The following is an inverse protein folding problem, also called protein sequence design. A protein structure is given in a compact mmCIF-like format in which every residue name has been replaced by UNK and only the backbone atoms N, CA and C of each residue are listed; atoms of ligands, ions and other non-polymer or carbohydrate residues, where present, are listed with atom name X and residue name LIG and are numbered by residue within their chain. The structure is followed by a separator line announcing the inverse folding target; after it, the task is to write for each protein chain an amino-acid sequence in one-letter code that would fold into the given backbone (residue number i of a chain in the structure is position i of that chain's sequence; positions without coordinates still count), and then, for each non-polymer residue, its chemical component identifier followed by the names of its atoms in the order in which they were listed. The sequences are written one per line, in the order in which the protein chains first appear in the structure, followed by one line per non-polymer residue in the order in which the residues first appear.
data_IF_196762969285
#
_entry.id   IF_196762969285
#
_cell.length_a   1.000
_cell.length_b   1.000
_cell.length_c   1.000
_cell.angle_alpha   90.00
_cell.angle_beta   90.00
_cell.angle_gamma   90.00
#
_symmetry.space_group_name_H-M   'P 1'
#
loop_
_entity.id
_entity.type
_entity.pdbx_description
1 polymer ?
#
# COMPACT_ATOMS: atom_id res chain seq x y z
N UNK A 1 -15.85 -12.50 -4.73
CA UNK A 1 -14.45 -13.21 -4.67
C UNK A 1 -13.93 -13.42 -3.06
N UNK A 2 -14.02 -14.67 -3.32
CA UNK A 2 -13.40 -15.40 -1.93
C UNK A 2 -11.92 -14.94 -1.81
N UNK A 3 -11.55 -14.46 -0.78
CA UNK A 3 -10.44 -13.82 -0.54
C UNK A 3 -9.87 -15.05 0.27
N UNK A 4 -8.79 -15.97 -0.62
CA UNK A 4 -7.84 -16.80 0.49
C UNK A 4 -6.86 -16.46 0.63
N UNK A 5 -6.74 -16.28 1.95
CA UNK A 5 -5.21 -15.54 2.37
C UNK A 5 -3.65 -16.90 2.59
N UNK A 6 -2.77 -16.67 2.47
CA UNK A 6 -2.38 -15.20 1.71
C UNK A 6 -2.59 -14.74 0.76
N UNK A 7 -2.64 -13.55 -0.20
CA UNK A 7 -2.79 -13.13 -1.15
C UNK A 7 -1.81 -12.71 -2.15
N UNK A 8 -1.15 -13.93 -2.99
CA UNK A 8 -0.31 -13.63 -3.85
C UNK A 8 -0.14 -12.43 -4.45
N UNK A 9 0.89 -12.25 -5.11
CA UNK A 9 0.98 -11.16 -6.20
C UNK A 9 -0.43 -11.28 -7.52
N UNK A 10 -0.08 -12.63 -7.94
CA UNK A 10 -1.48 -12.76 -9.00
C UNK A 10 -2.70 -12.18 -8.33
N UNK A 11 -2.88 -12.37 -7.17
CA UNK A 11 -3.89 -12.17 -6.74
C UNK A 11 -4.60 -10.46 -6.34
N UNK A 12 -3.45 -10.20 -6.05
CA UNK A 12 -3.30 -8.60 -6.24
C UNK A 12 -3.26 -8.14 -7.84
N UNK A 13 -3.06 -8.30 -8.49
CA UNK A 13 -3.01 -7.81 -10.25
C UNK A 13 -4.61 -7.84 -10.35
N UNK A 14 -5.22 -8.92 -9.40
CA UNK A 14 -6.58 -8.90 -10.12
C UNK A 14 -7.49 -8.32 -9.67
N UNK A 15 -7.14 -7.65 -8.32
CA UNK A 15 -7.54 -6.62 -7.52
C UNK A 15 -7.21 -4.81 -7.70
N UNK A 16 -5.52 -4.51 -8.06
CA UNK A 16 -5.08 -3.73 -8.17
C UNK A 16 -4.73 -3.39 -9.59
N UNK A 17 -5.06 -1.95 -10.43
CA UNK A 17 -4.73 -1.70 -11.80
C UNK A 17 -3.22 -1.27 -11.98
N UNK A 18 -1.98 -1.29 -11.13
CA UNK A 18 -0.99 -1.12 -10.76
C UNK A 18 -0.39 -2.54 -11.22
N UNK A 19 1.22 -2.09 -11.88
CA UNK A 19 1.54 -3.13 -12.73
C UNK A 19 2.94 -3.07 -12.40
N UNK A 20 4.00 -4.20 -12.87
CA UNK A 20 5.62 -3.81 -12.89
C UNK A 20 5.75 -2.62 -13.67
N UNK A 21 6.62 -1.68 -13.29
CA UNK A 21 7.44 -1.76 -12.01
C UNK A 21 7.10 -1.37 -10.77
N UNK A 22 5.31 -0.72 -10.80
CA UNK A 22 5.02 0.26 -10.15
C UNK A 22 3.84 -0.81 -9.03
N UNK A 23 3.65 -1.49 -9.41
CA UNK A 23 3.27 -2.98 -8.53
C UNK A 23 4.08 -2.81 -7.09
N UNK A 24 4.03 -2.33 -5.84
CA UNK A 24 5.34 -2.50 -4.85
C UNK A 24 4.69 -3.58 -3.94
N UNK A 25 3.47 -3.68 -3.84
CA UNK A 25 3.12 -4.84 -2.90
C UNK A 25 2.88 -6.23 -3.17
N UNK A 26 3.87 -6.96 -2.32
CA UNK A 26 4.47 -8.57 -2.35
C UNK A 26 3.08 -9.63 -1.92
N UNK A 27 2.43 -9.54 -0.78
CA UNK A 27 1.73 -10.05 -0.36
C UNK A 27 0.69 -9.59 0.30
N UNK A 28 -0.57 -10.25 0.73
CA UNK A 28 -1.73 -9.37 1.98
C UNK A 28 -1.21 -10.80 2.86
N UNK A 29 -1.50 -10.57 3.81
CA UNK A 29 -1.26 -11.81 4.86
C UNK A 29 -2.88 -11.69 5.83
N UNK A 30 -3.35 -10.84 6.11
CA UNK A 30 -4.68 -10.77 6.93
C UNK A 30 -5.26 -9.45 5.99
N UNK A 31 -6.48 -9.55 6.27
CA UNK A 31 -7.87 -8.92 5.76
C UNK A 31 -9.19 -9.39 6.48
N UNK A 32 -9.60 -7.94 6.75
CA UNK A 32 -11.05 -7.67 7.39
C UNK A 32 -11.79 -6.62 6.85
N UNK A 33 -12.89 -7.22 5.75
CA UNK A 33 -13.35 -6.48 5.04
C UNK A 33 -14.07 -4.87 5.99
N UNK A 34 -13.84 -4.10 5.21
CA UNK A 34 -14.14 -2.63 5.84
C UNK A 34 -13.36 -2.44 6.69
N UNK A 35 -12.71 -2.56 7.38
CA UNK A 35 -11.41 -2.49 8.65
C UNK A 35 -10.43 -2.69 8.61
N UNK A 36 -9.58 -3.71 8.29
CA UNK A 36 -7.85 -3.65 8.13
C UNK A 36 -7.48 -4.45 7.29
N UNK A 37 -6.06 -4.46 6.55
CA UNK A 37 -5.21 -5.08 6.10
C UNK A 37 -4.19 -5.09 6.64
N UNK A 38 -3.64 -6.28 6.06
CA UNK A 38 -1.83 -6.16 6.43
C UNK A 38 -1.33 -6.82 4.95
N UNK A 39 -0.32 -6.66 4.36
CA UNK A 39 0.57 -6.30 3.18
C UNK A 39 1.96 -6.45 3.72
N UNK A 40 2.72 -6.78 3.26
CA UNK A 40 4.29 -7.32 3.19
C UNK A 40 4.66 -6.61 1.40
N UNK A 41 5.69 -5.66 1.64
CA UNK A 41 6.74 -5.28 0.91
C UNK A 41 8.11 -5.71 1.10
N UNK A 42 8.58 -6.66 0.30
CA UNK A 42 10.56 -6.63 0.28
C UNK A 42 10.85 -5.74 -0.05
N UNK A 43 11.95 -5.23 0.00
CA UNK A 43 13.39 -4.73 -0.36
C UNK A 43 14.44 -5.33 -0.73
N UNK A 44 14.77 -4.98 -1.74
CA UNK A 44 16.01 -5.97 -2.45
C UNK A 44 16.80 -5.01 -3.20
N UNK A 45 18.35 -5.30 -3.38
CA UNK A 45 18.83 -4.17 -4.12
C UNK A 45 18.75 -4.68 -5.42
N UNK A 46 17.67 -5.30 -6.04
CA UNK A 46 16.94 -5.02 -7.38
C UNK A 46 16.20 -4.14 -7.40
N UNK A 47 15.81 -3.12 -6.65
CA UNK A 47 14.39 -2.21 -6.67
C UNK A 47 15.01 -0.69 -7.34
N UNK A 48 14.03 -0.84 -7.92
CA UNK A 48 14.16 0.26 -9.10
C UNK A 48 14.23 1.70 -8.29
N UNK A 49 13.60 1.79 -7.96
CA UNK A 49 13.94 3.35 -7.07
C UNK A 49 14.40 3.65 -5.80
N UNK A 50 15.67 3.05 -5.93
CA UNK A 50 16.47 3.10 -4.62
C UNK A 50 17.14 4.73 -4.86
N UNK A 51 17.15 5.24 -3.60
CA UNK A 51 18.61 6.50 -3.39
C UNK A 51 19.54 5.68 -3.24
N UNK A 52 20.74 6.81 -2.68
CA UNK A 52 22.36 6.47 -2.40
C UNK A 52 22.24 7.72 -1.57
N UNK A 53 23.15 7.66 -0.43
CA UNK A 53 23.03 8.59 0.53
C UNK A 53 25.02 8.75 -0.11
N UNK A 54 25.21 9.70 0.56
CA UNK A 54 27.01 10.23 0.84
C UNK A 54 27.83 8.83 0.75
N UNK A 55 27.51 8.37 1.48
CA UNK A 55 28.36 7.13 1.95
C UNK A 55 28.36 5.51 1.19
N UNK A 56 27.20 5.80 -0.17
CA UNK A 56 26.97 4.58 -0.90
C UNK A 56 26.03 3.46 -0.45
N UNK A 57 25.58 4.06 0.82
CA UNK A 57 24.07 3.36 1.46
C UNK A 57 23.05 3.34 0.56
N UNK A 58 22.42 2.41 0.25
CA UNK A 58 20.50 2.30 -0.44
C UNK A 58 20.28 2.39 0.42
N UNK A 59 18.98 2.87 0.13
CA UNK A 59 17.75 3.34 0.84
C UNK A 59 16.25 3.41 0.18
N UNK A 60 15.19 2.86 0.43
CA UNK A 60 13.90 3.23 -0.34
C UNK A 60 13.34 4.40 -0.33
N UNK A 61 13.21 5.61 -1.07
CA UNK A 61 12.65 6.38 -0.97
C UNK A 61 11.69 6.57 -0.01
N UNK A 62 11.64 7.84 0.96
CA UNK A 62 10.24 7.49 1.64
C UNK A 62 8.80 7.70 0.75
N UNK A 63 8.66 8.87 0.00
CA UNK A 63 7.73 8.60 -1.32
C UNK A 63 7.17 7.15 -1.72
N UNK A 64 7.92 6.35 -2.11
CA UNK A 64 7.88 5.22 -2.56
C UNK A 64 7.76 4.31 -1.21
N UNK A 65 7.95 4.71 -0.43
CA UNK A 65 7.23 3.54 1.07
C UNK A 65 5.76 3.71 1.22
N UNK A 66 5.46 5.45 0.67
CA UNK A 66 4.20 5.76 1.29
C UNK A 66 3.26 5.42 0.13
N UNK A 67 3.91 5.67 -1.68
CA UNK A 67 3.15 4.92 -2.30
C UNK A 67 2.67 3.41 -2.24
N UNK A 68 3.94 2.00 -1.80
CA UNK A 68 3.17 0.93 -1.18
C UNK A 68 2.07 0.79 0.26
N UNK A 69 2.19 1.43 1.50
CA UNK A 69 1.43 2.06 2.45
C UNK A 69 -0.08 2.42 1.32
N UNK A 70 -0.43 3.14 0.41
CA UNK A 70 -1.16 3.32 -0.33
C UNK A 70 -1.95 2.32 -1.55
N UNK A 71 -1.23 1.38 -1.76
CA UNK A 71 -1.25 0.22 -2.35
C UNK A 71 -2.19 -0.42 -1.70
N UNK A 72 -1.33 -0.78 -0.32
CA UNK A 72 -2.30 -1.82 0.63
C UNK A 72 -3.74 -1.51 0.72
N UNK A 73 -3.98 0.20 1.13
CA UNK A 73 -5.07 0.42 1.63
C UNK A 73 -6.11 0.47 0.19
N UNK A 74 -5.77 0.46 -0.85
CA UNK A 74 -6.49 0.88 -1.90
C UNK A 74 -7.01 -0.33 -2.34
N UNK A 75 -6.55 -1.33 -1.90
CA UNK A 75 -6.47 -3.19 -1.59
C UNK A 75 -7.76 -3.36 -0.63
N UNK A 76 -7.76 -3.05 0.17
CA UNK A 76 -9.12 -3.17 1.12
C UNK A 76 -9.95 -2.57 0.53
N UNK A 77 -9.90 -1.51 0.12
CA UNK A 77 -11.49 -0.73 -0.72
C UNK A 77 -11.92 -1.74 -2.11
N UNK A 78 -10.61 -1.98 -2.84
CA UNK A 78 -11.07 -2.88 -4.19
C UNK A 78 -11.14 -3.81 -4.48
N UNK A 79 -11.09 -4.58 -3.28
CA UNK A 79 -11.52 -5.96 -2.71
C UNK A 79 -13.08 -6.15 -2.50
N UNK A 80 -14.15 -5.09 -2.60
CA UNK A 80 -15.17 -5.17 -2.60
C UNK A 80 -15.51 -5.18 -3.98
N UNK A 81 -16.74 -6.79 -4.41
CA UNK A 81 -17.46 -6.61 -5.29
C UNK A 81 -17.77 -5.25 -6.28
N UNK A 82 -18.48 -4.62 -5.70
CA UNK A 82 -18.98 -2.99 -6.24
C UNK A 82 -17.82 -2.23 -6.20
N UNK A 83 -16.28 -2.42 -6.14
CA UNK A 83 -15.80 -1.54 -6.50
C UNK A 83 -14.75 -2.00 -7.35
N UNK A 84 -14.65 -2.72 -8.15
CA UNK A 84 -13.87 -3.79 -8.67
C UNK A 84 -14.15 -2.90 -9.77
N UNK A 85 -14.63 -2.46 -10.41
CA UNK A 85 -14.08 -1.70 -11.77
C UNK A 85 -13.86 0.06 -11.96
N UNK A 86 -13.62 0.28 -10.29
CA UNK A 86 -13.08 1.84 -10.14
C UNK A 86 -11.77 1.92 -10.09
N UNK A 87 -11.39 3.04 -10.06
CA UNK A 87 -10.46 3.49 -10.19
C UNK A 87 -9.71 4.05 -8.38
N UNK A 88 -9.28 4.01 -7.76
CA UNK A 88 -8.95 4.81 -6.66
C UNK A 88 -7.67 6.00 -6.54
N UNK A 89 -8.48 6.71 -6.44
CA UNK A 89 -7.55 8.21 -6.45
C UNK A 89 -7.24 8.43 -5.16
N UNK A 90 -5.69 8.91 -4.90
CA UNK A 90 -5.51 9.66 -3.49
C UNK A 90 -5.67 11.50 -3.83
N UNK A 91 -6.99 11.43 -3.13
CA UNK A 91 -7.68 12.73 -2.85
C UNK A 91 -6.91 13.17 -1.91
N UNK A 92 -6.11 12.94 -0.75
CA UNK A 92 -5.23 13.46 0.09
C UNK A 92 -4.47 12.70 1.05
N UNK A 93 -3.31 12.86 1.25
CA UNK A 93 -2.38 12.69 2.61
C UNK A 93 -2.27 13.34 3.43
N UNK A 94 -2.22 13.47 4.58
CA UNK A 94 -2.25 13.68 5.92
C UNK A 94 -1.08 13.40 7.00
N UNK A 95 -0.31 14.09 7.51
CA UNK A 95 0.17 13.95 8.39
C UNK A 95 1.22 13.02 8.41
N UNK A 96 1.73 12.28 7.25
CA UNK A 96 2.83 11.12 6.82
C UNK A 96 4.06 11.76 7.90
N UNK A 97 4.67 10.78 8.90
CA UNK A 97 5.49 11.04 9.39
C UNK A 97 6.62 9.83 9.04
N UNK A 98 7.72 10.16 8.19
CA UNK A 98 8.71 9.59 8.08
C UNK A 98 10.20 9.10 9.54
N UNK A 99 9.94 7.94 10.17
CA UNK A 99 11.01 7.83 11.30
C UNK A 99 12.35 7.40 11.46
N UNK A 100 12.03 6.36 10.34
CA UNK A 100 13.93 5.70 9.97
C UNK A 100 13.61 5.28 8.32
N UNK A 101 15.45 5.19 7.70
CA UNK A 101 15.19 4.90 6.71
C UNK A 101 14.77 3.04 6.40
N UNK A 102 14.24 2.82 5.10
CA UNK A 102 14.23 1.48 5.08
C UNK A 102 15.08 1.09 3.77
N UNK A 103 16.21 -0.19 4.05
CA UNK A 103 17.26 -0.55 3.37
C UNK A 103 16.43 -1.87 2.85
N UNK A 104 17.80 -2.03 1.76
CA UNK A 104 17.49 -3.46 1.37
C UNK A 104 17.97 -4.54 2.03
N UNK A 105 16.84 -5.78 2.01
CA UNK A 105 17.10 -7.05 2.85
C UNK A 105 16.01 -6.62 4.18
N UNK A 106 15.52 -5.50 4.60
CA UNK A 106 14.36 -4.80 4.84
C UNK A 106 12.66 -5.70 4.69
N UNK A 107 12.15 -6.43 5.30
CA UNK A 107 10.84 -6.84 5.56
C UNK A 107 10.00 -5.87 5.88
N UNK A 108 8.98 -5.07 4.85
CA UNK A 108 8.61 -4.13 5.58
C UNK A 108 6.77 -4.58 5.48
N UNK A 109 6.27 -4.31 7.04
CA UNK A 109 5.16 -4.69 7.07
C UNK A 109 4.16 -3.66 7.11
N UNK A 110 3.07 -3.54 6.28
CA UNK A 110 2.28 -2.77 6.08
C UNK A 110 0.61 -2.54 6.54
N UNK A 111 0.22 -2.21 7.29
CA UNK A 111 -1.15 -2.11 7.85
C UNK A 111 -1.60 -0.90 7.35
N UNK A 112 -3.07 -1.19 6.94
CA UNK A 112 -4.05 -0.03 7.16
C UNK A 112 -4.87 -0.18 7.62
N UNK A 113 -5.31 0.96 8.34
CA UNK A 113 -7.22 0.89 9.01
C UNK A 113 -8.35 1.61 8.80
N UNK A 114 -9.71 1.25 8.58
CA UNK A 114 -10.01 1.93 7.94
C UNK A 114 -10.66 2.95 9.40
N UNK A 115 -10.65 4.01 8.96
CA UNK A 115 -10.96 5.24 10.63
C UNK A 115 -12.62 5.89 9.77
N UNK A 116 -12.82 5.81 8.21
CA UNK A 116 -13.83 6.25 7.74
C UNK A 116 -14.36 5.99 6.64
N UNK A 117 -15.58 5.19 6.20
CA UNK A 117 -15.87 4.44 4.77
C UNK A 117 -17.52 5.31 4.85
N UNK A 118 -17.24 5.85 3.07
CA UNK A 118 -18.20 6.18 2.44
C UNK A 118 -18.21 5.79 1.16
N UNK A 119 -19.46 5.83 0.42
CA UNK A 119 -19.26 4.69 -0.80
C UNK A 119 -18.82 5.29 -2.00
N UNK A 120 -18.17 6.68 -1.83
CA UNK A 120 -17.14 7.03 -2.80
C UNK A 120 -15.32 7.75 -2.00
N UNK A 121 -15.83 7.72 -0.83
CA UNK A 121 -14.48 8.02 -0.20
C UNK A 121 -13.86 6.70 0.80
N UNK A 122 -12.68 7.02 1.28
CA UNK A 122 -12.51 6.86 2.16
C UNK A 122 -10.98 6.89 2.95
N UNK A 123 -11.21 7.01 4.48
CA UNK A 123 -10.00 7.72 5.36
C UNK A 123 -9.48 6.70 5.88
N UNK A 124 -8.30 6.11 5.54
CA UNK A 124 -7.33 5.29 6.12
C UNK A 124 -6.36 5.83 7.36
N UNK A 125 -6.07 5.22 7.76
CA UNK A 125 -4.24 5.11 8.49
C UNK A 125 -3.59 4.09 8.47
N UNK A 126 -2.71 4.39 7.31
CA UNK A 126 -1.07 3.88 7.19
C UNK A 126 -0.31 3.58 8.11
N UNK A 127 0.41 2.25 8.55
CA UNK A 127 1.67 2.32 9.23
C UNK A 127 2.12 1.26 8.45
N UNK A 128 3.62 1.78 8.45
CA UNK A 128 4.73 0.30 7.97
C UNK A 128 5.56 0.48 8.71
N UNK A 129 6.11 -0.86 9.17
CA UNK A 129 6.89 -1.31 10.40
C UNK A 129 8.33 -2.35 9.28
N UNK A 130 9.46 -2.31 10.44
CA UNK A 130 10.62 -3.01 10.17
C UNK A 130 10.89 -3.63 11.43
N UNK A 131 10.75 -4.77 11.57
CA UNK A 131 10.89 -5.67 12.60
C UNK A 131 10.49 -4.56 13.80
N UNK A 132 9.34 -4.91 13.69
CA UNK A 132 7.86 -3.99 14.42
C UNK A 132 8.27 -2.48 14.54
N UNK A 133 9.11 -2.11 14.22
CA UNK A 133 9.69 -0.74 14.71
C UNK A 133 8.91 0.15 13.42
N UNK A 134 8.35 1.14 13.52
CA UNK A 134 7.14 2.14 12.70
C UNK A 134 8.59 2.87 11.91
N UNK A 135 8.49 2.78 10.96
CA UNK A 135 9.49 3.10 9.85
C UNK A 135 8.18 4.35 9.24
N UNK A 136 7.46 4.35 8.86
CA UNK A 136 6.45 5.61 8.51
C UNK A 136 4.95 5.12 8.99
N UNK A 137 4.08 6.41 8.76
CA UNK A 137 2.68 6.32 9.36
C UNK A 137 2.20 7.55 8.68
N UNK A 138 1.05 7.35 8.82
CA UNK A 138 0.37 8.56 8.12
C UNK A 138 -1.37 7.89 7.74
N UNK A 139 -2.17 9.32 7.52
CA UNK A 139 -3.61 9.10 7.07
C UNK A 139 -3.61 9.57 5.81
N UNK A 140 -4.72 8.90 5.22
CA UNK A 140 -4.93 9.00 3.37
C UNK A 140 -6.29 8.68 2.75
N UNK A 141 -6.77 9.95 2.51
CA UNK A 141 -8.34 10.21 2.14
C UNK A 141 -8.27 9.60 0.65
N UNK A 142 -8.95 8.56 0.20
CA UNK A 142 -9.27 7.78 -1.02
C UNK A 142 -10.33 8.04 -1.80
N UNK A 143 -10.49 8.60 -2.89
CA UNK A 143 -11.63 8.42 -3.82
C UNK A 143 -11.63 7.62 -4.60
N UNK A 144 -13.08 7.34 -5.19
CA UNK A 144 -13.81 6.09 -6.09
C UNK A 144 -13.77 7.12 -7.39
N UNK A 145 -13.19 6.66 -8.58
CA UNK A 145 -14.04 7.31 -9.81
C UNK A 145 -14.58 6.17 -10.52
N UNK A 146 -15.74 6.50 -11.31
CA UNK A 146 -15.98 5.47 -12.17
C UNK A 146 -15.40 5.10 -13.25
N UNK A 147 -15.17 3.81 -14.21
CA UNK A 147 -14.19 4.22 -14.98
C UNK A 147 -15.05 4.05 -15.95
N UNK A 148 -14.38 5.75 -16.79
CA UNK A 148 -15.09 6.08 -18.25
C UNK A 148 -15.11 4.97 -19.42
N UNK A 149 -16.18 4.58 -19.58
CA UNK A 149 -16.30 3.63 -20.87
C UNK A 149 -15.42 5.16 -22.14
N UNK A 150 -14.61 4.77 -22.06
CA UNK A 150 -14.20 5.11 -23.65
C UNK A 150 -14.51 4.45 -24.75
#
# INVERSE_FOLDING_TARGET
MDLTLPLDYQAIERILPHRYPFLLVDRITEFELDKRIVGIKNVSLNERYLSFDGNGRAALPPTILTEAVAQVGAILILAKPENHQRLPFFAGIQRVRYRRPVHPGDVVEIEAVVLRLRSRMGLLKGVARVNGVRVVEGTMTFALGDTSKS
#
